data_IF_565691792490
#
_entry.id   IF_565691792490
#
_cell.length_a   1.000
_cell.length_b   1.000
_cell.length_c   1.000
_cell.angle_alpha   90.00
_cell.angle_beta   90.00
_cell.angle_gamma   90.00
#
_symmetry.space_group_name_H-M   'P 1'
#
loop_
_entity.id
_entity.type
_entity.pdbx_description
1 polymer ?
#
# COMPACT_ATOMS: atom_id res chain seq x y z
N UNK A 1 5.53 -12.90 -13.00
CA UNK A 1 5.02 -11.47 -13.29
C UNK A 1 3.54 -11.09 -13.72
N UNK A 2 2.87 -10.55 -13.13
CA UNK A 2 1.19 -10.37 -13.44
C UNK A 2 0.81 -9.01 -13.82
N UNK A 3 -0.23 -9.25 -14.99
CA UNK A 3 -0.83 -8.07 -15.23
C UNK A 3 -2.13 -8.19 -14.96
N UNK A 4 -2.90 -6.99 -14.33
CA UNK A 4 -4.36 -6.57 -13.99
C UNK A 4 -4.91 -5.93 -15.38
N UNK A 5 -5.86 -6.25 -15.55
CA UNK A 5 -6.75 -5.07 -16.30
C UNK A 5 -7.92 -4.68 -16.16
N UNK A 6 -8.46 -3.90 -15.77
CA UNK A 6 -10.17 -3.14 -15.58
C UNK A 6 -10.36 -2.57 -16.62
N UNK A 7 -12.14 -2.98 -17.53
CA UNK A 7 -12.82 -2.61 -17.89
C UNK A 7 -13.97 -2.40 -17.83
N UNK A 8 -14.54 -1.29 -18.02
CA UNK A 8 -15.65 -0.91 -18.08
C UNK A 8 -16.49 -0.86 -18.78
N UNK A 9 -17.78 -1.55 -18.42
CA UNK A 9 -18.56 -1.89 -19.34
C UNK A 9 -20.23 -2.05 -19.20
N UNK A 10 -21.18 -1.89 -19.90
CA UNK A 10 -22.42 -1.41 -19.33
C UNK A 10 -23.01 -2.02 -17.70
N UNK A 11 -22.88 -3.49 -18.08
CA UNK A 11 -23.25 -4.13 -17.18
C UNK A 11 -22.14 -4.35 -15.88
N UNK A 12 -21.21 -3.44 -15.83
CA UNK A 12 -20.47 -3.31 -14.67
C UNK A 12 -19.12 -3.18 -15.02
N UNK A 13 -18.31 -2.93 -14.31
CA UNK A 13 -16.23 -3.36 -14.23
C UNK A 13 -16.19 -4.53 -14.03
N UNK A 14 -14.99 -5.04 -14.92
CA UNK A 14 -14.37 -6.80 -14.50
C UNK A 14 -13.05 -6.58 -14.96
N UNK A 15 -12.47 -7.16 -14.24
CA UNK A 15 -11.37 -7.70 -13.90
C UNK A 15 -10.37 -8.79 -14.62
N UNK A 16 -9.48 -8.39 -14.94
CA UNK A 16 -8.81 -9.78 -15.95
C UNK A 16 -7.58 -9.95 -15.00
N UNK A 17 -6.71 -10.92 -14.96
CA UNK A 17 -5.79 -11.14 -14.07
C UNK A 17 -5.20 -12.01 -15.51
N UNK A 18 -3.92 -11.64 -16.44
CA UNK A 18 -3.02 -12.61 -16.76
C UNK A 18 -1.80 -12.68 -16.05
N UNK A 19 -1.12 -13.60 -15.55
CA UNK A 19 -0.31 -14.65 -15.11
C UNK A 19 0.63 -14.46 -16.61
N UNK A 20 1.90 -14.25 -16.01
CA UNK A 20 3.21 -14.43 -17.29
C UNK A 20 2.48 -13.77 -18.35
N UNK A 21 2.40 -12.68 -18.45
CA UNK A 21 1.90 -11.93 -20.11
C UNK A 21 2.53 -11.96 -20.74
N UNK A 22 3.97 -12.54 -20.54
CA UNK A 22 4.86 -12.25 -21.63
C UNK A 22 5.44 -13.75 -21.70
N UNK A 23 4.79 -14.65 -23.03
CA UNK A 23 5.19 -16.21 -22.61
C UNK A 23 6.36 -16.53 -24.10
N UNK A 24 6.15 -15.62 -24.98
CA UNK A 24 7.29 -15.68 -26.34
C UNK A 24 8.27 -14.63 -26.39
N UNK A 25 9.50 -15.11 -26.85
CA UNK A 25 10.17 -13.58 -27.14
C UNK A 25 9.54 -12.75 -28.71
N UNK A 26 9.24 -13.45 -29.25
CA UNK A 26 8.31 -12.95 -30.47
C UNK A 26 7.22 -12.75 -30.60
N UNK A 27 6.52 -11.68 -30.32
CA UNK A 27 4.90 -11.17 -30.38
C UNK A 27 4.39 -11.72 -31.83
N UNK A 28 3.15 -12.42 -31.55
CA UNK A 28 1.98 -12.53 -32.57
C UNK A 28 1.21 -11.62 -32.29
N UNK A 29 1.57 -10.49 -33.58
CA UNK A 29 0.36 -9.65 -33.75
C UNK A 29 -1.12 -10.01 -34.28
N UNK A 30 -1.11 -10.79 -34.95
CA UNK A 30 -2.48 -12.01 -35.77
C UNK A 30 -3.04 -12.20 -34.11
N UNK A 31 -2.79 -13.00 -33.23
CA UNK A 31 -3.40 -13.76 -32.44
C UNK A 31 -3.61 -12.32 -31.01
N UNK A 32 -2.54 -11.32 -31.14
CA UNK A 32 -3.12 -9.69 -30.19
C UNK A 32 -4.29 -9.38 -30.45
N UNK A 33 -4.46 -9.10 -32.09
CA UNK A 33 -5.42 -8.63 -32.65
C UNK A 33 -6.69 -9.06 -32.92
N UNK A 34 -6.80 -10.20 -32.92
CA UNK A 34 -7.77 -11.48 -33.75
C UNK A 34 -9.28 -10.58 -32.15
N UNK A 35 -10.24 -10.47 -33.51
CA UNK A 35 -11.12 -10.15 -32.98
C UNK A 35 -11.60 -8.43 -32.95
N UNK A 36 -10.16 -7.59 -32.44
CA UNK A 36 -10.32 -6.52 -32.12
C UNK A 36 -11.15 -5.43 -33.39
N UNK A 37 -10.84 -6.28 -34.78
CA UNK A 37 -11.36 -5.34 -35.55
C UNK A 37 -10.25 -4.69 -36.31
N UNK A 38 -9.05 -4.33 -35.86
CA UNK A 38 -7.64 -3.70 -36.23
C UNK A 38 -7.01 -4.17 -37.11
N UNK A 39 -6.30 -3.48 -38.54
CA UNK A 39 -5.84 -4.09 -39.28
C UNK A 39 -4.33 -4.38 -38.00
N UNK A 40 -3.37 -5.50 -38.90
CA UNK A 40 -2.30 -6.37 -38.41
C UNK A 40 -1.19 -5.45 -38.65
N UNK A 41 -0.70 -4.17 -37.84
CA UNK A 41 0.45 -3.70 -38.56
C UNK A 41 1.62 -4.37 -39.23
N UNK A 42 2.16 -3.59 -40.01
CA UNK A 42 3.81 -4.08 -40.16
C UNK A 42 4.72 -3.85 -38.98
N UNK A 43 5.48 -5.31 -38.98
CA UNK A 43 6.59 -4.96 -37.75
C UNK A 43 7.52 -3.91 -38.06
N UNK A 44 7.63 -3.45 -38.91
CA UNK A 44 8.54 -2.29 -39.00
C UNK A 44 7.62 -0.60 -38.35
N UNK A 45 6.84 -1.04 -38.30
CA UNK A 45 6.66 0.24 -37.46
C UNK A 45 6.85 -0.05 -35.47
N UNK A 46 7.24 -1.28 -35.20
CA UNK A 46 7.69 -1.40 -34.20
C UNK A 46 9.76 -0.83 -33.88
N UNK A 47 10.19 -0.64 -34.79
CA UNK A 47 11.33 -0.46 -35.35
C UNK A 47 12.15 -1.83 -34.61
N UNK A 48 13.58 -1.50 -35.08
CA UNK A 48 14.70 -2.50 -35.04
C UNK A 48 14.62 -2.97 -33.80
N UNK A 49 14.58 -3.60 -33.19
CA UNK A 49 15.21 -4.33 -31.39
C UNK A 49 16.67 -3.77 -31.37
N UNK A 50 16.72 -2.68 -30.42
CA UNK A 50 17.94 -2.76 -29.89
C UNK A 50 18.62 -3.73 -29.50
N UNK A 51 19.80 -4.12 -29.52
CA UNK A 51 20.46 -5.44 -29.34
C UNK A 51 20.68 -4.80 -27.24
N UNK A 52 20.24 -4.20 -26.95
CA UNK A 52 20.42 -3.36 -25.58
C UNK A 52 19.20 -3.79 -25.25
N UNK A 53 18.09 -3.74 -25.34
CA UNK A 53 16.72 -4.35 -24.83
C UNK A 53 17.04 -5.23 -24.87
N UNK A 54 17.59 -6.86 -25.97
CA UNK A 54 17.81 -8.04 -25.55
C UNK A 54 17.80 -8.40 -24.00
N UNK A 55 18.94 -7.64 -23.04
CA UNK A 55 19.73 -8.23 -21.87
C UNK A 55 18.73 -8.19 -21.29
N UNK A 56 17.62 -7.39 -21.19
CA UNK A 56 16.85 -7.01 -19.87
C UNK A 56 15.49 -7.66 -20.08
N UNK A 57 15.19 -8.82 -19.17
CA UNK A 57 14.03 -9.05 -19.29
C UNK A 57 12.56 -7.91 -18.88
N UNK A 58 11.36 -7.87 -19.47
CA UNK A 58 10.58 -6.86 -18.96
C UNK A 58 9.80 -7.08 -17.48
N UNK A 59 10.29 -6.39 -16.76
CA UNK A 59 9.92 -6.55 -15.38
C UNK A 59 11.06 -6.95 -14.89
N UNK A 60 12.18 -6.93 -15.20
CA UNK A 60 13.39 -7.36 -14.08
C UNK A 60 13.65 -5.90 -13.23
N UNK A 61 14.30 -6.38 -11.94
CA UNK A 61 14.65 -5.94 -11.07
C UNK A 61 16.32 -5.34 -11.01
N UNK A 62 16.43 -4.38 -11.28
CA UNK A 62 17.65 -4.16 -11.67
C UNK A 62 18.02 -3.17 -9.90
N UNK A 63 18.18 -3.53 -9.11
CA UNK A 63 18.42 -2.82 -8.22
C UNK A 63 20.41 -2.18 -8.09
N UNK A 64 20.01 -1.01 -8.29
CA UNK A 64 21.55 -0.59 -7.62
C UNK A 64 21.68 -0.66 -6.13
N UNK A 65 23.45 -0.48 -6.27
CA UNK A 65 24.56 -1.10 -5.20
C UNK A 65 23.70 0.02 -4.35
N UNK A 66 24.56 -0.38 -3.00
CA UNK A 66 24.13 0.13 -1.89
C UNK A 66 23.07 0.23 -0.88
N UNK A 67 22.63 0.86 0.40
CA UNK A 67 21.22 0.83 0.84
C UNK A 67 20.46 2.05 0.81
N UNK A 68 19.58 2.26 0.97
CA UNK A 68 18.57 3.16 1.26
C UNK A 68 17.95 3.20 2.26
N UNK A 69 18.11 4.53 3.40
CA UNK A 69 17.57 4.56 5.13
C UNK A 69 16.34 4.90 4.16
N UNK A 70 15.34 4.14 4.76
CA UNK A 70 13.86 5.14 4.53
C UNK A 70 13.34 5.42 5.54
N UNK A 71 12.80 6.98 5.34
CA UNK A 71 12.93 7.79 6.60
C UNK A 71 13.29 8.35 7.35
N UNK A 72 14.84 8.94 6.86
CA UNK A 72 15.93 9.39 7.40
C UNK A 72 16.02 10.69 8.02
N UNK A 73 16.09 10.59 9.05
CA UNK A 73 16.05 12.11 9.94
C UNK A 73 14.46 12.56 10.35
N UNK A 74 13.37 11.43 10.38
CA UNK A 74 11.94 11.87 10.83
C UNK A 74 12.23 10.95 11.95
N UNK A 75 11.31 11.87 13.12
CA UNK A 75 10.89 11.30 14.14
C UNK A 75 10.26 9.77 13.99
N UNK A 76 10.75 9.32 15.15
CA UNK A 76 10.21 7.88 15.20
C UNK A 76 9.70 7.36 16.60
N UNK A 77 8.45 6.65 16.67
CA UNK A 77 8.50 5.85 18.23
C UNK A 77 8.07 5.03 18.02
N UNK A 78 8.54 3.91 19.52
CA UNK A 78 8.43 2.76 19.08
C UNK A 78 6.84 2.46 20.16
N UNK A 79 5.85 1.53 19.56
CA UNK A 79 4.79 1.00 20.48
C UNK A 79 4.62 -0.12 20.23
N UNK A 80 3.79 -0.29 22.00
CA UNK A 80 3.72 -2.14 21.64
C UNK A 80 2.23 -2.08 21.44
N UNK A 81 1.67 -3.20 20.57
CA UNK A 81 0.50 -3.23 20.43
C UNK A 81 -0.01 -4.52 20.23
N UNK A 82 -1.04 -4.87 20.96
CA UNK A 82 -1.45 -5.98 21.39
C UNK A 82 -3.07 -6.22 20.46
N UNK A 83 -2.64 -7.43 19.56
CA UNK A 83 -4.67 -8.26 19.73
C UNK A 83 -5.58 -8.48 20.39
N UNK A 84 -6.59 -7.87 20.92
CA UNK A 84 -7.86 -8.31 21.81
C UNK A 84 -8.45 -8.88 20.99
N UNK A 85 -8.73 -8.89 19.69
CA UNK A 85 -9.49 -10.08 18.57
C UNK A 85 -9.32 -11.24 18.70
N UNK A 86 -10.03 -11.83 18.17
CA UNK A 86 -10.58 -13.28 17.72
C UNK A 86 -9.89 -13.59 16.22
N UNK A 87 -9.38 -12.71 15.86
CA UNK A 87 -8.77 -12.72 14.27
C UNK A 87 -7.61 -11.63 13.82
N UNK A 88 -6.90 -12.39 12.68
CA UNK A 88 -5.78 -11.82 12.50
C UNK A 88 -6.17 -10.10 11.92
N UNK A 89 -5.47 -9.10 12.09
CA UNK A 89 -5.56 -7.92 12.16
C UNK A 89 -4.37 -7.05 11.11
N UNK A 90 -4.66 -6.85 10.11
CA UNK A 90 -3.50 -6.49 8.82
C UNK A 90 -3.43 -4.56 8.78
N UNK A 91 -2.34 -4.57 9.25
CA UNK A 91 -2.42 -2.46 8.89
C UNK A 91 -1.38 -2.31 7.75
N UNK A 92 -1.40 -1.33 6.91
CA UNK A 92 -0.94 -0.92 5.81
C UNK A 92 -0.19 -0.32 6.35
N UNK A 93 1.26 0.07 5.34
CA UNK A 93 2.14 0.73 5.68
C UNK A 93 1.89 2.43 5.89
N UNK A 94 0.98 2.87 5.28
CA UNK A 94 0.50 4.48 5.00
C UNK A 94 -0.84 4.84 5.63
N UNK A 95 -1.37 3.71 6.36
CA UNK A 95 -2.39 3.83 7.45
C UNK A 95 -2.46 4.67 8.72
N UNK A 96 -2.64 5.61 8.89
CA UNK A 96 -2.64 6.54 9.90
C UNK A 96 -2.70 5.73 11.09
N UNK A 97 -2.15 5.74 12.05
CA UNK A 97 -1.98 4.24 12.77
C UNK A 97 -3.11 4.07 13.68
N UNK A 98 -3.31 5.49 14.64
CA UNK A 98 -4.55 6.08 15.74
C UNK A 98 -5.44 5.48 15.66
N UNK A 99 -5.97 5.30 14.12
CA UNK A 99 -7.42 5.02 13.34
C UNK A 99 -7.12 3.52 13.22
N UNK A 100 -5.97 2.36 13.12
CA UNK A 100 -6.71 1.06 13.43
C UNK A 100 -7.59 0.38 14.37
N UNK A 101 -7.84 -0.69 13.71
CA UNK A 101 -8.71 -1.76 14.26
C UNK A 101 -8.65 -1.29 16.25
N UNK A 102 -10.24 -1.48 15.85
CA UNK A 102 -10.30 -1.19 17.63
C UNK A 102 -10.10 -2.06 18.74
N UNK A 103 -9.67 -3.68 18.11
CA UNK A 103 -9.27 -4.59 18.82
C UNK A 103 -7.81 -4.51 19.15
N UNK A 104 -7.33 -3.70 18.13
CA UNK A 104 -5.48 -3.68 18.57
C UNK A 104 -5.62 -2.22 19.91
N UNK A 105 -5.00 -2.80 20.85
CA UNK A 105 -4.60 -2.11 22.10
C UNK A 105 -3.07 -1.40 21.93
N UNK A 106 -3.10 -0.52 21.75
CA UNK A 106 -1.71 0.04 22.03
C UNK A 106 -1.72 2.04 22.46
N UNK A 107 -0.66 2.62 22.82
CA UNK A 107 -0.65 4.15 23.06
C UNK A 107 -1.40 4.84 22.10
N UNK A 108 -2.69 5.01 22.08
CA UNK A 108 -3.09 5.85 20.72
C UNK A 108 -2.47 6.96 20.89
N UNK A 109 -2.70 7.70 21.84
CA UNK A 109 -1.93 9.04 21.68
C UNK A 109 -0.65 9.25 21.07
N UNK A 110 0.56 8.38 21.24
CA UNK A 110 1.85 8.42 21.20
C UNK A 110 1.70 8.20 19.23
N UNK A 111 0.73 7.51 18.65
CA UNK A 111 0.93 7.07 17.22
C UNK A 111 -0.38 7.85 16.32
N UNK A 112 -0.85 9.09 16.85
CA UNK A 112 -1.37 10.46 16.46
C UNK A 112 -0.34 10.82 15.44
N UNK A 113 -0.80 11.23 14.24
CA UNK A 113 0.03 11.38 13.22
C UNK A 113 0.83 10.90 12.49
N UNK A 114 0.68 9.66 13.03
CA UNK A 114 1.96 8.66 12.83
C UNK A 114 1.27 7.46 11.86
N UNK A 115 2.12 6.87 11.28
CA UNK A 115 2.23 5.20 10.50
C UNK A 115 3.02 4.31 10.70
N UNK A 116 3.34 3.53 10.15
CA UNK A 116 4.51 2.51 10.08
C UNK A 116 5.38 2.97 9.69
N UNK A 117 6.16 2.40 9.99
CA UNK A 117 7.94 2.78 9.61
C UNK A 117 8.21 1.60 8.58
N UNK A 118 7.48 1.75 7.93
CA UNK A 118 7.86 0.52 7.20
C UNK A 118 7.78 0.77 5.75
N UNK A 119 8.04 -0.20 4.54
CA UNK A 119 8.01 -0.18 3.14
C UNK A 119 6.70 0.03 2.54
N UNK A 120 6.49 1.34 1.71
CA UNK A 120 5.43 1.33 1.03
C UNK A 120 4.73 0.68 -0.10
N UNK A 121 3.30 0.04 0.82
CA UNK A 121 3.18 -1.32 0.09
C UNK A 121 3.23 -2.40 0.75
N UNK A 122 3.69 -2.21 1.82
CA UNK A 122 3.79 -3.46 2.62
C UNK A 122 3.07 -3.32 3.92
N UNK A 123 2.48 -4.42 4.92
CA UNK A 123 2.09 -4.51 5.63
C UNK A 123 2.41 -5.07 6.93
N UNK A 124 1.87 -4.80 8.57
CA UNK A 124 2.29 -5.64 9.77
C UNK A 124 0.81 -6.16 9.97
N UNK A 125 0.96 -7.57 10.32
CA UNK A 125 0.23 -8.40 10.62
C UNK A 125 0.16 -8.77 12.22
N UNK A 126 -1.00 -8.55 12.87
CA UNK A 126 -0.83 -9.14 13.98
C UNK A 126 -1.85 -10.05 14.39
N UNK A 127 -1.72 -11.65 14.86
CA UNK A 127 -2.18 -12.53 15.21
C UNK A 127 -2.90 -12.19 16.96
N UNK A 128 -3.85 -12.97 17.13
CA UNK A 128 -5.17 -12.95 17.75
C UNK A 128 -3.79 -12.75 19.09
N UNK A 129 -4.23 -12.67 20.57
CA UNK A 129 -3.31 -12.33 21.15
C UNK A 129 -1.85 -12.19 21.32
N UNK A 130 -1.23 -11.90 20.33
CA UNK A 130 -0.35 -11.47 19.77
C UNK A 130 0.39 -10.37 20.74
N UNK A 131 1.47 -10.05 21.32
CA UNK A 131 2.04 -8.60 22.00
C UNK A 131 3.10 -7.94 20.72
N UNK A 132 3.44 -7.08 19.50
CA UNK A 132 4.41 -6.77 19.11
C UNK A 132 5.15 -5.72 18.98
N UNK A 133 5.63 -4.72 18.94
CA UNK A 133 6.28 -3.74 19.22
C UNK A 133 6.35 -3.63 17.33
N UNK A 134 5.93 -2.21 16.95
CA UNK A 134 6.20 -1.81 15.65
C UNK A 134 6.36 -0.35 15.94
N UNK A 135 7.52 0.22 15.07
CA UNK A 135 8.14 1.66 14.71
C UNK A 135 7.31 2.34 14.09
N UNK A 136 6.78 3.51 14.54
CA UNK A 136 5.67 4.61 13.73
C UNK A 136 7.01 5.55 13.68
N UNK A 137 6.13 6.32 12.28
CA UNK A 137 7.25 7.20 11.73
C UNK A 137 6.04 8.66 11.50
N UNK A 138 6.23 10.01 12.09
CA UNK A 138 5.72 11.03 11.53
C UNK A 138 4.85 11.11 10.06
N UNK A 139 3.62 10.96 9.41
CA UNK A 139 3.18 11.50 8.37
C UNK A 139 3.82 12.71 7.60
N UNK A 140 3.98 12.71 6.34
CA UNK A 140 4.79 13.76 5.95
C UNK A 140 3.77 14.26 4.59
N UNK A 141 3.93 15.39 4.23
CA UNK A 141 3.34 16.15 3.53
C UNK A 141 2.74 17.28 3.90
N UNK A 142 0.78 17.68 3.64
CA UNK A 142 0.54 18.80 4.46
C UNK A 142 0.02 18.40 5.65
N UNK A 143 0.00 17.17 5.93
CA UNK A 143 -0.01 16.17 7.16
C UNK A 143 -1.60 16.94 7.03
N UNK A 144 -2.68 16.58 6.30
CA UNK A 144 -3.76 16.54 6.49
C UNK A 144 -4.49 14.70 6.42
N UNK A 145 -5.49 14.64 7.25
CA UNK A 145 -5.90 13.43 7.11
C UNK A 145 -7.59 13.08 7.31
N UNK A 146 -7.80 12.59 6.38
CA UNK A 146 -9.16 12.33 5.93
C UNK A 146 -9.40 10.33 5.59
N UNK A 147 -10.62 10.22 5.92
CA UNK A 147 -11.09 9.06 5.45
C UNK A 147 -10.53 8.39 6.79
N UNK A 148 -10.32 7.56 6.61
CA UNK A 148 -9.80 5.82 7.72
C UNK A 148 -11.28 5.30 8.54
N UNK A 149 -10.91 5.22 9.44
CA UNK A 149 -12.10 4.73 10.43
C UNK A 149 -13.08 6.43 11.37
N UNK A 150 -12.50 7.37 10.45
CA UNK A 150 -12.86 8.77 10.93
C UNK A 150 -13.17 9.25 12.50
N UNK A 151 -11.84 8.89 13.08
CA UNK A 151 -11.48 9.28 14.16
C UNK A 151 -10.69 10.81 13.93
N UNK A 152 -9.72 10.71 12.80
CA UNK A 152 -9.58 11.47 12.26
C UNK A 152 -9.87 12.79 11.33
N UNK A 153 -10.18 13.70 11.39
CA UNK A 153 -10.39 14.55 10.01
C UNK A 153 -10.09 15.89 9.85
N UNK A 154 -8.55 16.36 9.78
CA UNK A 154 -8.44 17.27 9.12
C UNK A 154 -7.00 17.61 9.30
N UNK A 155 -6.16 18.66 9.65
CA UNK A 155 -4.91 18.78 10.30
C UNK A 155 -4.27 17.85 11.36
N UNK A 156 -3.11 17.57 11.34
CA UNK A 156 -2.31 17.09 12.25
C UNK A 156 -1.91 17.79 13.33
N UNK A 157 -2.72 18.34 14.51
CA UNK A 157 -2.64 19.23 15.16
C UNK A 157 -2.70 19.32 16.67
N UNK A 158 -2.74 19.86 17.41
CA UNK A 158 -3.26 19.31 19.06
C UNK A 158 -4.80 19.31 18.93
N UNK A 159 -5.49 20.49 18.39
CA UNK A 159 -6.97 20.10 18.43
C UNK A 159 -7.23 19.00 17.91
N UNK A 160 -7.44 18.60 16.63
CA UNK A 160 -7.34 17.17 16.14
C UNK A 160 -6.66 16.29 16.83
N UNK A 161 -5.66 16.50 17.72
CA UNK A 161 -5.26 15.07 18.65
C UNK A 161 -5.88 15.08 19.58
N UNK A 162 -6.69 16.18 20.66
CA UNK A 162 -7.72 16.26 21.28
C UNK A 162 -9.14 15.19 21.18
N UNK A 163 -9.73 16.01 19.85
CA UNK A 163 -10.91 15.43 19.18
C UNK A 163 -10.93 13.89 18.77
N UNK A 164 -9.51 13.60 18.22
CA UNK A 164 -9.27 11.83 18.08
C UNK A 164 -9.13 11.02 19.21
N UNK A 165 -8.81 11.68 20.05
CA UNK A 165 -8.42 10.75 21.38
C UNK A 165 -10.04 10.75 21.95
N UNK A 166 -10.48 11.99 22.02
CA UNK A 166 -12.13 11.79 22.24
C UNK A 166 -13.13 10.84 22.09
N UNK A 167 -13.00 11.03 20.68
CA UNK A 167 -13.64 9.96 19.67
C UNK A 167 -13.34 8.25 19.78
N UNK A 168 -11.47 8.19 20.70
CA UNK A 168 -10.85 6.78 20.56
C UNK A 168 -11.66 6.36 21.86
N UNK A 169 -12.43 7.49 22.94
CA UNK A 169 -13.04 6.71 24.01
C UNK A 169 -14.23 6.65 23.84
N UNK A 170 -15.04 6.97 22.82
CA UNK A 170 -16.43 7.83 22.48
C UNK A 170 -16.50 6.07 21.95
N UNK A 171 -16.18 5.92 20.82
CA UNK A 171 -16.18 4.57 20.15
C UNK A 171 -15.55 3.49 20.99
N UNK A 172 -15.37 3.16 21.68
CA UNK A 172 -14.61 2.01 22.61
C UNK A 172 -13.06 1.50 21.76
N UNK A 173 -12.74 2.57 21.12
CA UNK A 173 -11.19 1.87 20.54
C UNK A 173 -10.07 1.34 21.85
N UNK A 174 -9.73 0.03 21.63
CA UNK A 174 -9.11 -0.30 22.65
C UNK A 174 -7.54 0.63 22.38
N UNK A 175 -6.97 1.22 24.06
CA UNK A 175 -5.81 1.92 24.38
C UNK A 175 -5.36 1.78 25.24
N UNK A 176 -3.88 1.67 25.61
CA UNK A 176 -3.03 1.92 26.78
C UNK A 176 -2.76 3.50 26.85
N UNK A 177 -2.78 3.92 28.12
CA UNK A 177 -1.96 5.06 28.46
C UNK A 177 -0.19 5.01 28.07
#
# INVERSE_FOLDING_TARGET
VEVQVEGTFPDGSKLVTVHSPIAHLDGQLELALYGSGLPVPSLDVFGAASEELQQVTPGACLPAEGTLVLNANRETVDVEVTNLGDRPIQVGSHYHFVETNASLSFNRDAAYGKRLDIPAGTAVRFEPGESRTVTLVAIAGEQIIRGGNNLADGPVDDEGRAATLQRVGDRNFSHTS
#
